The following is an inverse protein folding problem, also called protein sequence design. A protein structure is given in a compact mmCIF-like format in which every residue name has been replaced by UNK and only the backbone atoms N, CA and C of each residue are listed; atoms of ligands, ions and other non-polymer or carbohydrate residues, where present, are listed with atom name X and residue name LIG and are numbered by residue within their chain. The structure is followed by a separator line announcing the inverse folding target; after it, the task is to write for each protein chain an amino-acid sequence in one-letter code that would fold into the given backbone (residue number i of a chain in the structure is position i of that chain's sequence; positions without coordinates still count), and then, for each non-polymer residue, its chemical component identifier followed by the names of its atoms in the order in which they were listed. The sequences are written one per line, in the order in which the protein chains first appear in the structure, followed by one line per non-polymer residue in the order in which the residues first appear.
data_IF_080758801592
#
_entry.id   IF_080758801592
#
_cell.length_a   1.000
_cell.length_b   1.000
_cell.length_c   1.000
_cell.angle_alpha   90.00
_cell.angle_beta   90.00
_cell.angle_gamma   90.00
#
_symmetry.space_group_name_H-M   'P 1'
#
loop_
_entity.id
_entity.type
_entity.pdbx_description
1 polymer ?
#
# COMPACT_ATOMS: atom_id res chain seq x y z
N UNK A 1 -21.01 -8.20 12.72
CA UNK A 1 -19.74 -9.04 12.70
C UNK A 1 -18.75 -8.21 13.80
N UNK A 2 -18.31 -6.80 13.48
CA UNK A 2 -17.61 -5.77 14.85
C UNK A 2 -18.25 -6.18 15.60
N UNK A 3 -18.89 -6.19 16.44
CA UNK A 3 -19.42 -6.71 17.99
C UNK A 3 -18.97 -7.99 18.45
N UNK A 4 -19.08 -8.93 17.78
CA UNK A 4 -19.36 -10.55 17.91
C UNK A 4 -17.59 -10.52 17.70
N UNK A 5 -16.85 -10.35 16.98
CA UNK A 5 -15.36 -10.33 16.88
C UNK A 5 -14.43 -9.65 17.74
N UNK A 6 -14.96 -8.28 18.15
CA UNK A 6 -14.93 -7.61 19.57
C UNK A 6 -15.24 -8.63 20.69
N UNK A 7 -15.93 -9.02 21.30
CA UNK A 7 -16.78 -9.81 21.75
C UNK A 7 -16.08 -10.73 22.10
N UNK A 8 -15.70 -11.86 21.26
CA UNK A 8 -14.65 -12.97 20.91
C UNK A 8 -13.13 -12.91 21.64
N UNK A 9 -12.64 -11.45 21.02
CA UNK A 9 -11.39 -11.60 21.61
C UNK A 9 -11.23 -11.04 22.74
N UNK A 10 -12.24 -10.44 23.58
CA UNK A 10 -12.60 -10.17 25.21
C UNK A 10 -12.66 -10.75 25.85
N UNK A 11 -13.22 -12.41 24.98
CA UNK A 11 -13.47 -13.61 25.81
C UNK A 11 -12.21 -14.48 26.38
N UNK A 12 -11.12 -14.28 25.20
CA UNK A 12 -9.99 -14.50 25.68
C UNK A 12 -9.05 -13.89 26.48
N UNK A 13 -9.47 -12.82 26.77
CA UNK A 13 -9.17 -11.72 27.66
C UNK A 13 -8.09 -10.72 26.81
N UNK A 14 -8.15 -10.76 25.57
CA UNK A 14 -7.18 -9.68 24.63
C UNK A 14 -8.15 -8.38 24.13
N UNK A 15 -8.13 -7.48 24.93
CA UNK A 15 -8.06 -5.94 24.41
C UNK A 15 -8.24 -5.52 22.74
N UNK A 16 -8.96 -5.17 22.46
CA UNK A 16 -8.66 -5.01 20.75
C UNK A 16 -9.64 -3.57 19.96
N UNK A 17 -8.61 -2.60 19.60
CA UNK A 17 -9.35 -1.60 19.01
C UNK A 17 -10.11 -1.78 17.64
N UNK A 18 -11.31 -2.14 17.67
CA UNK A 18 -11.92 -1.84 16.63
C UNK A 18 -11.66 -0.70 15.44
N UNK A 19 -11.27 -1.04 14.13
CA UNK A 19 -11.09 -0.40 13.16
C UNK A 19 -12.66 -0.72 11.92
N UNK A 20 -12.64 0.66 11.76
CA UNK A 20 -13.70 1.14 10.26
C UNK A 20 -12.86 1.67 9.45
N UNK A 21 -13.53 1.76 8.34
CA UNK A 21 -13.51 2.71 7.11
C UNK A 21 -13.60 4.07 7.98
N UNK A 22 -12.95 5.04 7.65
CA UNK A 22 -13.64 6.26 8.42
C UNK A 22 -15.10 6.91 7.58
N UNK A 23 -15.56 8.07 7.75
CA UNK A 23 -16.68 8.24 7.15
C UNK A 23 -16.64 8.98 6.31
N UNK A 24 -15.83 9.76 5.75
CA UNK A 24 -15.23 10.33 4.66
C UNK A 24 -14.79 9.81 3.20
N UNK A 25 -14.19 8.96 3.61
CA UNK A 25 -13.52 7.93 2.93
C UNK A 25 -14.42 6.94 2.26
N UNK A 26 -15.24 6.73 3.17
CA UNK A 26 -16.63 5.81 2.66
C UNK A 26 -17.13 6.92 1.54
N UNK A 27 -17.83 7.71 1.98
CA UNK A 27 -18.10 8.74 0.85
C UNK A 27 -17.74 9.01 -0.49
N UNK A 28 -16.67 9.20 -0.35
CA UNK A 28 -15.35 9.28 -1.88
C UNK A 28 -15.22 7.99 -2.27
N UNK A 29 -15.43 6.71 -1.69
CA UNK A 29 -15.81 5.49 -2.19
C UNK A 29 -16.78 4.93 -2.54
N UNK A 30 -17.82 5.79 -1.99
CA UNK A 30 -19.36 5.16 -2.99
C UNK A 30 -19.49 5.45 -4.70
N UNK A 31 -19.92 4.86 -5.24
CA UNK A 31 -20.74 5.09 -6.68
C UNK A 31 -22.02 5.09 -6.53
N UNK A 32 -22.55 7.17 -6.68
CA UNK A 32 -23.57 7.25 -7.02
C UNK A 32 -24.22 6.91 -8.39
N UNK A 33 -25.48 6.31 -7.82
CA UNK A 33 -25.98 6.16 -9.31
C UNK A 33 -27.57 6.91 -9.14
N UNK A 34 -28.03 7.52 -10.17
CA UNK A 34 -29.55 8.50 -10.12
C UNK A 34 -29.19 9.81 -10.19
N UNK A 35 -29.82 10.35 -9.66
CA UNK A 35 -30.24 11.88 -9.54
C UNK A 35 -29.50 11.95 -8.18
N UNK A 36 -28.99 11.22 -7.13
CA UNK A 36 -28.28 11.60 -5.69
C UNK A 36 -26.85 11.83 -5.58
N UNK A 37 -26.49 12.84 -5.14
CA UNK A 37 -24.98 12.79 -4.96
C UNK A 37 -24.36 13.00 -3.21
N UNK A 38 -22.75 12.61 -3.38
CA UNK A 38 -22.35 12.76 -1.98
C UNK A 38 -23.32 13.24 -0.75
N UNK A 39 -23.58 14.33 -0.89
CA UNK A 39 -24.09 15.88 -0.24
C UNK A 39 -25.34 14.67 0.68
N UNK A 40 -25.99 14.47 -0.98
CA UNK A 40 -27.50 13.42 -0.07
C UNK A 40 -26.91 12.44 0.89
N UNK A 41 -26.12 12.05 1.34
CA UNK A 41 -26.08 11.32 2.19
C UNK A 41 -25.68 11.36 3.24
N UNK A 42 -24.72 12.77 3.59
CA UNK A 42 -23.97 12.83 4.56
C UNK A 42 -24.36 13.40 5.71
N UNK A 43 -25.70 13.22 5.99
CA UNK A 43 -26.12 13.65 7.36
C UNK A 43 -25.85 11.84 7.60
N UNK A 44 -27.02 11.21 7.00
CA UNK A 44 -27.27 9.13 7.50
C UNK A 44 -25.98 8.77 7.45
N UNK A 45 -24.70 9.38 6.72
CA UNK A 45 -23.27 9.16 7.38
C UNK A 45 -23.19 9.41 8.72
N UNK A 46 -23.21 10.65 9.08
CA UNK A 46 -22.95 11.20 10.34
C UNK A 46 -24.35 10.34 11.50
N UNK A 47 -24.97 10.12 10.70
CA UNK A 47 -26.31 9.22 11.97
C UNK A 47 -25.47 8.26 12.40
N UNK A 48 -25.07 7.64 10.94
CA UNK A 48 -24.27 6.02 11.43
C UNK A 48 -23.20 5.70 12.24
N UNK A 49 -22.68 6.39 11.90
CA UNK A 49 -21.18 6.98 12.95
C UNK A 49 -21.10 7.48 14.16
N UNK A 50 -22.29 8.21 14.18
CA UNK A 50 -22.72 8.99 15.23
C UNK A 50 -22.91 7.34 16.45
N UNK A 51 -24.40 6.30 16.16
CA UNK A 51 -24.60 5.43 16.35
C UNK A 51 -23.50 4.95 16.86
N UNK A 52 -22.66 4.45 15.87
CA UNK A 52 -20.90 3.54 16.02
C UNK A 52 -20.47 3.86 17.41
N UNK A 53 -20.18 5.08 17.60
CA UNK A 53 -19.40 6.32 18.50
C UNK A 53 -20.27 5.52 19.80
N UNK A 54 -21.66 5.57 19.80
CA UNK A 54 -22.36 5.69 21.24
C UNK A 54 -22.18 4.41 21.69
N UNK A 55 -21.81 3.10 20.41
CA UNK A 55 -21.77 1.87 20.69
C UNK A 55 -20.50 1.41 21.61
N UNK A 56 -19.89 2.10 20.90
CA UNK A 56 -18.31 1.68 21.65
C UNK A 56 -18.51 2.37 23.08
N UNK A 57 -18.93 3.75 23.71
CA UNK A 57 -19.01 4.09 24.92
C UNK A 57 -20.21 3.23 25.72
N UNK A 58 -21.13 2.38 25.20
CA UNK A 58 -21.94 1.18 26.05
C UNK A 58 -21.19 0.34 25.97
N UNK A 59 -19.97 -0.02 25.54
CA UNK A 59 -19.08 -1.16 25.53
C UNK A 59 -17.86 -1.03 26.23
N UNK A 60 -17.66 0.07 26.33
CA UNK A 60 -16.48 0.67 27.17
C UNK A 60 -15.11 0.21 26.48
N UNK A 61 -15.20 0.61 25.33
CA UNK A 61 -14.56 -0.05 24.19
C UNK A 61 -13.17 1.68 24.44
N UNK A 62 -11.69 1.49 25.09
CA UNK A 62 -10.76 2.44 24.91
C UNK A 62 -9.90 2.91 23.86
N UNK A 63 -10.42 2.40 22.78
CA UNK A 63 -9.98 2.85 21.79
C UNK A 63 -11.06 2.65 20.28
N UNK A 64 -11.39 3.72 19.53
CA UNK A 64 -11.76 3.26 18.17
C UNK A 64 -11.25 3.45 17.23
N UNK A 65 -10.63 3.18 16.17
CA UNK A 65 -9.95 3.41 14.88
C UNK A 65 -10.71 3.61 13.81
N UNK A 66 -10.52 5.02 13.11
CA UNK A 66 -11.40 5.44 11.51
C UNK A 66 -10.29 5.14 10.50
N UNK A 67 -10.17 4.68 9.61
CA UNK A 67 -9.43 4.38 8.50
C UNK A 67 -10.06 5.87 7.45
N UNK A 68 -9.07 6.64 7.19
CA UNK A 68 -9.10 7.89 6.14
C UNK A 68 -8.21 7.69 5.42
N UNK A 69 -7.83 6.57 4.73
CA UNK A 69 -6.95 6.87 3.31
C UNK A 69 -7.38 7.51 2.35
N UNK A 70 -8.43 8.23 2.17
CA UNK A 70 -8.80 9.11 0.84
C UNK A 70 -8.31 10.65 1.56
N UNK A 71 -7.59 10.87 2.96
CA UNK A 71 -7.23 12.22 3.07
C UNK A 71 -5.69 12.38 2.53
N UNK A 72 -5.27 11.30 1.81
CA UNK A 72 -4.03 11.73 1.52
C UNK A 72 -4.19 11.91 -0.02
N UNK A 73 -5.52 12.32 -0.91
CA UNK A 73 -5.49 11.93 -2.22
C UNK A 73 -5.36 14.13 -1.98
N UNK A 74 -5.55 14.49 -3.77
CA UNK A 74 -5.61 15.92 -3.61
C UNK A 74 -7.02 16.42 -2.78
N UNK A 75 -6.63 17.43 -1.89
CA UNK A 75 -8.24 18.06 -1.35
C UNK A 75 -8.46 19.34 -1.94
N UNK A 76 -9.62 19.70 -1.84
CA UNK A 76 -10.18 20.56 -2.27
C UNK A 76 -10.57 21.68 -0.77
N UNK A 77 -10.81 23.08 -1.10
CA UNK A 77 -11.74 23.18 0.14
C UNK A 77 -12.90 22.40 0.16
N UNK A 78 -14.00 22.32 -0.28
CA UNK A 78 -15.02 21.73 -0.27
C UNK A 78 -14.73 20.22 0.08
N UNK A 79 -14.09 19.00 0.26
CA UNK A 79 -13.43 18.24 1.04
C UNK A 79 -13.40 18.56 2.63
N UNK A 80 -12.05 19.64 2.61
CA UNK A 80 -12.08 19.89 3.77
C UNK A 80 -13.22 20.65 4.72
N UNK A 81 -13.76 21.31 3.87
CA UNK A 81 -15.16 21.12 4.70
C UNK A 81 -16.15 19.94 4.67
N UNK A 82 -16.72 19.27 3.83
CA UNK A 82 -17.13 18.29 4.29
C UNK A 82 -16.14 16.88 5.27
N UNK A 83 -15.16 16.99 5.64
CA UNK A 83 -14.41 16.18 6.21
C UNK A 83 -14.68 16.80 8.20
N UNK A 84 -14.63 18.55 7.94
CA UNK A 84 -15.09 18.78 9.12
C UNK A 84 -16.48 18.88 9.17
N UNK A 85 -17.35 19.03 8.50
CA UNK A 85 -18.71 18.51 8.69
C UNK A 85 -18.95 17.34 9.66
N UNK A 86 -18.39 16.25 8.69
CA UNK A 86 -18.94 15.03 9.54
C UNK A 86 -18.17 14.66 10.78
N UNK A 87 -16.64 15.21 10.98
CA UNK A 87 -15.91 14.86 12.05
C UNK A 87 -16.50 15.79 13.41
N UNK A 88 -16.91 17.37 13.03
CA UNK A 88 -17.12 17.85 14.26
C UNK A 88 -18.56 17.71 14.49
N UNK A 89 -19.30 16.59 13.85
CA UNK A 89 -20.85 15.99 14.38
C UNK A 89 -20.43 14.76 14.99
N UNK A 90 -19.83 13.97 14.70
CA UNK A 90 -19.21 12.55 14.93
C UNK A 90 -18.32 12.21 16.55
N UNK A 91 -17.50 13.41 16.46
CA UNK A 91 -16.30 13.36 17.36
C UNK A 91 -17.04 13.68 18.93
N UNK A 92 -17.67 14.81 18.97
CA UNK A 92 -18.53 14.82 20.56
C UNK A 92 -18.87 13.46 20.69
N UNK A 93 -19.80 12.49 20.31
CA UNK A 93 -19.90 11.37 20.87
C UNK A 93 -19.07 10.50 21.53
N UNK A 94 -18.46 10.86 21.74
CA UNK A 94 -17.17 9.94 22.62
C UNK A 94 -16.38 10.56 23.50
N UNK A 95 -16.99 10.35 24.38
CA UNK A 95 -16.65 10.74 26.09
C UNK A 95 -15.64 9.95 26.98
N UNK A 96 -15.58 8.82 26.27
CA UNK A 96 -14.45 7.81 27.18
C UNK A 96 -13.96 7.09 26.02
N UNK A 97 -14.11 6.95 24.86
CA UNK A 97 -13.72 5.95 23.92
C UNK A 97 -12.92 6.81 23.15
N UNK A 98 -11.24 6.55 22.61
CA UNK A 98 -10.72 7.46 22.33
C UNK A 98 -10.79 7.22 20.50
N UNK A 99 -10.41 8.13 19.84
CA UNK A 99 -10.98 8.00 18.46
C UNK A 99 -9.68 8.30 17.81
N UNK A 100 -8.44 7.22 17.26
CA UNK A 100 -8.15 7.18 16.01
C UNK A 100 -7.94 7.72 14.66
N UNK A 101 -7.89 8.42 13.60
CA UNK A 101 -7.44 9.07 12.74
C UNK A 101 -6.59 8.32 11.91
N UNK A 102 -6.49 7.41 11.31
CA UNK A 102 -5.57 6.30 10.87
C UNK A 102 -5.46 6.97 9.00
N UNK A 103 -4.41 7.34 8.82
CA UNK A 103 -3.84 7.64 7.38
C UNK A 103 -2.53 6.85 6.81
N UNK A 104 -3.06 6.51 5.51
CA UNK A 104 -1.88 5.75 4.91
C UNK A 104 -1.87 5.55 3.34
N UNK A 105 -0.40 5.31 2.89
CA UNK A 105 -0.58 5.70 1.22
C UNK A 105 -0.55 7.06 0.44
N UNK A 106 0.39 7.92 1.53
CA UNK A 106 0.99 8.91 1.42
C UNK A 106 0.59 9.57 2.26
N UNK A 107 0.96 11.04 1.95
CA UNK A 107 0.81 12.18 3.17
C UNK A 107 -0.63 13.42 3.17
N UNK A 108 -0.59 13.74 4.14
CA UNK A 108 -2.02 14.77 4.33
C UNK A 108 -1.29 16.18 4.07
N UNK A 109 -0.92 16.56 2.82
CA UNK A 109 -0.36 18.02 3.09
C UNK A 109 -1.84 19.22 2.65
N UNK A 110 -3.03 18.44 2.38
CA UNK A 110 -3.68 19.63 2.19
C UNK A 110 -5.09 19.52 3.44
N UNK A 111 -4.54 18.83 4.34
CA UNK A 111 -5.84 19.04 5.63
C UNK A 111 -4.90 18.77 7.02
N UNK A 112 -3.41 18.77 6.76
CA UNK A 112 -2.84 18.57 8.29
C UNK A 112 -2.69 19.50 9.11
N UNK A 113 -3.00 20.81 8.85
CA UNK A 113 -3.37 21.98 10.08
C UNK A 113 -4.56 21.88 10.51
N UNK A 114 -5.24 21.76 9.46
CA UNK A 114 -6.97 21.44 10.21
C UNK A 114 -7.19 19.75 10.95
N UNK A 115 -6.42 18.65 10.35
CA UNK A 115 -6.77 17.50 11.13
C UNK A 115 -5.70 17.67 12.79
N UNK A 116 -4.69 17.96 12.83
CA UNK A 116 -4.22 18.42 14.15
C UNK A 116 -4.87 19.20 15.14
N UNK A 117 -6.12 20.32 14.29
CA UNK A 117 -6.89 20.95 15.43
C UNK A 117 -7.92 19.98 15.88
N UNK A 118 -8.52 19.14 15.49
CA UNK A 118 -9.39 18.43 15.28
C UNK A 118 -9.38 17.67 17.16
N UNK A 119 -10.36 17.09 17.50
CA UNK A 119 -10.34 16.64 18.77
C UNK A 119 -10.24 15.10 18.57
N UNK A 120 -9.49 14.32 17.80
CA UNK A 120 -8.93 13.30 17.71
C UNK A 120 -8.47 13.39 18.87
N UNK A 121 -8.02 11.70 19.74
CA UNK A 121 -7.38 11.28 20.47
C UNK A 121 -5.69 10.62 20.34
N UNK A 122 -6.29 10.27 18.76
CA UNK A 122 -5.08 10.40 17.96
C UNK A 122 -4.61 10.76 16.55
N UNK A 123 -3.45 10.45 16.06
CA UNK A 123 -3.56 10.85 14.47
C UNK A 123 -2.16 9.86 14.08
N UNK A 124 -2.71 8.76 13.18
CA UNK A 124 -1.78 7.99 12.19
C UNK A 124 -1.62 8.41 11.30
N UNK A 125 -0.53 8.96 10.98
CA UNK A 125 0.28 9.12 9.59
C UNK A 125 1.46 8.35 8.72
N UNK A 126 1.61 8.14 7.60
CA UNK A 126 2.54 7.48 7.08
C UNK A 126 3.88 7.98 6.65
N UNK A 127 5.36 7.76 7.51
CA UNK A 127 5.96 8.08 7.28
C UNK A 127 7.09 7.15 6.10
N UNK A 128 6.60 6.49 5.56
CA UNK A 128 6.95 5.61 4.53
C UNK A 128 6.57 6.23 3.60
N UNK A 129 5.38 5.70 2.64
CA UNK A 129 4.83 6.42 1.83
C UNK A 129 4.54 7.84 1.73
N UNK A 130 4.44 8.34 2.78
CA UNK A 130 4.07 10.11 3.15
C UNK A 130 5.39 11.26 3.02
N UNK A 131 5.87 11.11 1.54
CA UNK A 131 7.07 11.84 1.87
C UNK A 131 7.19 13.28 2.00
N UNK A 132 6.10 14.15 2.65
CA UNK A 132 5.78 15.36 3.15
C UNK A 132 5.70 15.42 4.49
N UNK A 133 5.48 14.27 4.95
CA UNK A 133 5.09 13.83 6.38
C UNK A 133 5.90 14.06 7.73
N UNK A 134 7.20 14.15 7.58
CA UNK A 134 8.45 14.67 8.44
C UNK A 134 8.25 16.48 8.42
N UNK A 135 8.29 17.00 7.50
CA UNK A 135 8.37 18.30 6.59
C UNK A 135 7.15 18.64 7.32
N UNK A 136 6.04 18.36 7.19
CA UNK A 136 4.55 18.57 7.52
C UNK A 136 4.57 18.88 9.30
N UNK A 137 5.50 17.57 10.15
CA UNK A 137 5.85 17.63 11.31
C UNK A 137 6.39 19.09 12.16
N UNK A 138 7.72 18.65 10.88
CA UNK A 138 8.44 20.03 11.20
C UNK A 138 7.55 21.60 10.99
N UNK A 139 7.20 21.47 9.96
CA UNK A 139 6.52 23.08 9.68
C UNK A 139 5.13 23.54 10.97
N UNK A 140 4.34 22.65 11.20
CA UNK A 140 2.83 23.08 11.53
C UNK A 140 3.14 22.16 13.31
N UNK A 141 4.22 21.65 13.38
CA UNK A 141 4.34 20.99 14.79
C UNK A 141 3.59 19.71 15.08
N UNK A 142 2.86 18.66 16.31
CA UNK A 142 2.11 18.44 16.69
C UNK A 142 1.12 18.37 17.77
N UNK A 143 0.50 18.67 17.87
CA UNK A 143 -0.08 18.59 19.59
C UNK A 143 -0.13 17.89 20.81
N UNK A 144 0.61 18.28 21.42
CA UNK A 144 1.14 17.27 22.82
C UNK A 144 0.25 16.52 23.50
N UNK A 145 -1.29 17.12 23.32
CA UNK A 145 -2.41 16.24 24.07
C UNK A 145 -2.89 15.10 23.09
N UNK A 146 -2.11 14.69 21.96
CA UNK A 146 -2.61 13.90 20.79
C UNK A 146 -1.97 12.65 21.12
N UNK A 147 -1.91 11.16 20.70
CA UNK A 147 -0.80 10.53 20.25
C UNK A 147 -0.84 10.38 18.81
N UNK A 148 0.49 10.41 18.61
CA UNK A 148 1.17 10.23 16.69
C UNK A 148 1.45 8.76 17.18
N UNK A 149 0.06 7.69 15.90
CA UNK A 149 0.43 7.01 15.43
C UNK A 149 1.35 6.88 14.34
N UNK A 150 2.91 6.93 14.40
CA UNK A 150 4.20 7.02 13.39
C UNK A 150 4.26 5.46 12.25
N UNK A 151 3.53 5.81 11.25
CA UNK A 151 3.79 4.92 10.46
C UNK A 151 5.01 4.35 10.06
N UNK A 152 5.86 3.69 10.82
CA UNK A 152 7.59 3.87 10.58
C UNK A 152 8.08 2.29 10.06
N UNK A 153 7.02 1.20 10.19
CA UNK A 153 7.50 -0.19 9.55
C UNK A 153 6.63 -0.28 8.34
N UNK A 154 7.40 -0.64 7.21
CA UNK A 154 6.64 -0.69 5.87
C UNK A 154 6.02 -1.79 5.90
N UNK A 155 4.36 -1.64 5.76
CA UNK A 155 3.13 -2.51 5.49
C UNK A 155 2.94 -3.13 4.72
N UNK A 156 3.64 -2.68 3.45
CA UNK A 156 3.32 -2.77 2.25
C UNK A 156 4.44 -3.54 1.25
N UNK A 157 5.79 -3.68 1.64
CA UNK A 157 6.69 -4.22 1.06
C UNK A 157 7.67 -5.48 1.88
N UNK A 158 8.00 -6.87 1.57
CA UNK A 158 9.01 -7.54 1.88
C UNK A 158 10.14 -7.07 2.84
N UNK A 159 10.36 -5.78 2.74
CA UNK A 159 12.07 -5.62 3.06
C UNK A 159 12.23 -5.17 4.95
N UNK A 160 13.00 -6.04 5.36
CA UNK A 160 13.39 -5.34 6.87
C UNK A 160 13.61 -3.88 6.98
N UNK A 161 13.27 -3.65 7.81
CA UNK A 161 13.60 -2.12 8.70
C UNK A 161 14.77 -1.82 8.93
N UNK A 162 15.14 -0.44 8.22
CA UNK A 162 16.78 -0.38 8.92
C UNK A 162 16.71 0.54 9.87
N UNK A 163 17.08 0.14 11.00
CA UNK A 163 16.53 0.52 12.78
C UNK A 163 16.91 1.87 12.77
N UNK A 164 18.80 2.09 12.13
CA UNK A 164 19.40 3.57 12.08
C UNK A 164 18.27 4.97 11.62
N UNK A 165 17.97 4.14 10.54
CA UNK A 165 17.02 5.54 10.11
C UNK A 165 15.48 5.40 10.83
N UNK A 166 15.01 4.69 10.98
CA UNK A 166 13.87 4.88 12.14
C UNK A 166 14.17 5.38 13.14
N UNK A 167 14.72 4.86 13.70
CA UNK A 167 15.30 5.37 15.42
C UNK A 167 15.30 6.80 15.36
N UNK A 168 15.87 7.37 14.25
CA UNK A 168 16.51 9.05 13.95
C UNK A 168 15.48 9.92 14.04
N UNK A 169 14.31 9.11 13.55
CA UNK A 169 13.05 9.71 12.91
C UNK A 169 12.19 9.52 14.20
N UNK A 170 12.13 8.72 15.27
CA UNK A 170 11.23 8.39 16.78
C UNK A 170 12.13 9.49 17.45
N UNK A 171 13.08 9.22 17.33
CA UNK A 171 14.02 10.57 18.26
C UNK A 171 13.76 12.13 18.14
N UNK A 172 13.75 12.58 16.84
CA UNK A 172 13.59 13.47 16.25
C UNK A 172 12.01 14.27 16.43
N UNK A 173 11.06 13.14 16.54
CA UNK A 173 9.77 13.37 17.42
C UNK A 173 9.52 13.00 18.82
N UNK A 174 9.73 12.62 19.45
CA UNK A 174 10.50 12.70 21.27
C UNK A 174 11.11 13.98 21.54
N UNK A 175 11.95 14.23 21.02
CA UNK A 175 12.74 15.97 20.91
C UNK A 175 11.82 16.93 21.17
N UNK A 176 11.08 16.84 20.04
CA UNK A 176 9.80 17.69 20.17
C UNK A 176 8.37 17.65 20.96
N UNK A 177 8.87 16.39 22.19
CA UNK A 177 7.89 16.46 23.02
C UNK A 177 6.56 15.51 22.75
N UNK A 178 6.62 14.84 21.17
CA UNK A 178 5.26 14.26 20.97
C UNK A 178 5.21 12.89 21.42
N UNK A 179 4.02 12.61 22.05
CA UNK A 179 3.40 11.27 22.61
C UNK A 179 3.44 10.12 21.17
N UNK A 180 4.88 9.43 21.22
CA UNK A 180 4.78 8.61 19.47
C UNK A 180 4.26 7.11 19.88
N UNK A 181 3.56 6.50 19.42
CA UNK A 181 2.93 5.06 18.92
C UNK A 181 3.99 4.72 17.59
N UNK A 182 4.72 3.63 17.60
CA UNK A 182 5.30 3.17 16.86
C UNK A 182 4.30 1.88 16.25
N UNK A 183 4.33 1.88 14.94
CA UNK A 183 2.96 1.37 13.70
C UNK A 183 3.55 1.27 12.68
N UNK A 184 2.83 0.30 11.45
CA UNK A 184 3.21 0.35 10.28
C UNK A 184 2.60 0.99 9.75
N UNK A 185 3.25 1.59 8.70
CA UNK A 185 2.73 2.04 8.16
C UNK A 185 1.08 2.09 7.03
N UNK A 186 0.93 0.73 6.79
CA UNK A 186 -0.30 0.29 6.44
C UNK A 186 -0.43 -1.39 7.22
N UNK A 187 -1.46 -1.65 6.44
CA UNK A 187 -2.03 -2.79 7.01
C UNK A 187 -1.42 -3.88 6.64
N UNK A 188 -0.99 -4.68 7.49
CA UNK A 188 0.38 -6.21 7.10
C UNK A 188 -0.90 -6.99 6.20
N UNK A 189 -1.71 -6.73 5.89
CA UNK A 189 -2.50 -7.55 4.83
C UNK A 189 -1.74 -7.38 3.12
N UNK A 190 -0.91 -6.38 3.24
CA UNK A 190 -0.36 -6.29 1.98
C UNK A 190 0.76 -7.04 1.70
N UNK A 191 1.54 -7.76 2.49
CA UNK A 191 2.43 -8.52 2.80
C UNK A 191 2.09 -10.16 3.03
N UNK A 192 2.98 -11.04 2.58
CA UNK A 192 2.80 -12.71 2.75
C UNK A 192 2.97 -12.61 4.89
N UNK A 193 2.50 -13.46 5.31
CA UNK A 193 2.09 -13.57 6.87
C UNK A 193 3.72 -13.92 7.36
N UNK A 194 4.42 -14.97 6.86
CA UNK A 194 5.43 -15.31 7.78
C UNK A 194 6.49 -16.17 6.58
N UNK A 195 8.13 -15.94 7.18
CA UNK A 195 8.86 -16.21 6.48
C UNK A 195 9.21 -18.10 7.04
N UNK A 196 8.60 -18.25 8.40
CA UNK A 196 8.93 -19.80 8.63
C UNK A 196 8.48 -20.36 7.39
N UNK A 197 7.49 -20.73 6.65
CA UNK A 197 7.86 -21.68 5.45
C UNK A 197 8.03 -21.48 4.27
N UNK A 198 9.23 -20.73 4.28
CA UNK A 198 9.76 -20.24 2.86
C UNK A 198 11.46 -20.94 2.64
N UNK A 199 11.37 -22.37 2.69
CA UNK A 199 12.22 -23.34 2.47
C UNK A 199 13.18 -23.32 1.69
N UNK A 200 12.54 -22.46 0.18
CA UNK A 200 13.42 -22.70 -1.16
C UNK A 200 14.13 -21.82 -1.13
N UNK A 201 14.33 -20.15 -0.45
CA UNK A 201 14.72 -19.03 -0.77
C UNK A 201 16.08 -19.36 0.60
N UNK A 202 16.91 -18.93 -0.33
CA UNK A 202 18.54 -18.88 -0.03
C UNK A 202 18.51 -17.88 1.23
N UNK A 203 19.41 -18.84 2.67
CA UNK A 203 18.97 -17.91 3.73
C UNK A 203 19.59 -16.15 3.96
N UNK A 204 20.90 -16.38 3.02
CA UNK A 204 21.28 -15.00 2.49
C UNK A 204 20.00 -14.01 2.12
N UNK A 205 19.21 -14.23 1.28
CA UNK A 205 18.26 -13.21 0.95
C UNK A 205 17.18 -13.56 2.20
N UNK A 206 16.88 -14.38 2.85
CA UNK A 206 15.94 -14.31 3.96
C UNK A 206 16.10 -13.04 5.07
N UNK A 207 17.78 -12.88 5.46
CA UNK A 207 18.20 -11.96 5.93
C UNK A 207 17.38 -10.72 5.70
N UNK A 208 17.07 -10.15 4.93
CA UNK A 208 16.46 -8.55 4.39
C UNK A 208 15.37 -8.74 4.13
N UNK A 209 14.39 -10.34 4.57
CA UNK A 209 13.33 -9.95 3.86
C UNK A 209 12.32 -9.59 5.80
N UNK A 210 11.51 -9.58 5.55
CA UNK A 210 10.18 -9.53 6.90
C UNK A 210 8.69 -9.33 6.75
N UNK A 211 8.12 -10.44 6.89
CA UNK A 211 6.73 -10.57 6.12
C UNK A 211 5.95 -10.42 7.36
N UNK A 212 4.83 -10.45 8.00
CA UNK A 212 3.61 -9.90 8.80
C UNK A 212 4.40 -10.09 10.17
N UNK A 213 4.54 -11.39 10.18
CA UNK A 213 4.96 -11.71 11.71
C UNK A 213 6.13 -11.01 12.14
N UNK A 214 7.28 -11.31 11.06
CA UNK A 214 8.33 -10.65 11.60
C UNK A 214 8.76 -8.93 11.51
N UNK A 215 7.55 -8.12 10.76
CA UNK A 215 7.16 -7.14 11.02
C UNK A 215 6.50 -6.68 12.32
N UNK A 216 5.83 -7.79 13.22
CA UNK A 216 5.33 -7.21 14.55
C UNK A 216 6.73 -7.36 15.36
N UNK A 217 7.72 -8.10 14.89
CA UNK A 217 8.96 -8.29 15.73
C UNK A 217 9.87 -7.01 15.81
N UNK A 218 9.70 -6.52 14.48
CA UNK A 218 10.47 -5.55 14.43
C UNK A 218 10.02 -4.06 14.81
N UNK A 219 8.29 -4.34 15.20
CA UNK A 219 7.90 -2.96 16.25
C UNK A 219 7.97 -2.86 17.50
N UNK A 220 7.90 -4.22 18.02
CA UNK A 220 8.70 -4.58 19.20
C UNK A 220 10.06 -4.36 19.65
N UNK A 221 10.84 -4.49 19.01
CA UNK A 221 12.25 -4.32 18.82
C UNK A 221 12.32 -2.81 18.88
N UNK A 222 11.84 -2.22 17.85
CA UNK A 222 11.85 -0.53 17.93
C UNK A 222 11.30 0.64 19.00
N UNK A 223 10.42 -0.29 19.45
CA UNK A 223 9.91 0.06 20.94
C UNK A 223 11.03 -0.16 21.98
N UNK A 224 11.62 -1.30 21.98
CA UNK A 224 12.79 -1.43 23.00
C UNK A 224 13.41 -0.40 22.85
N UNK A 225 13.72 -0.50 21.36
CA UNK A 225 15.43 0.53 21.09
C UNK A 225 15.18 1.96 21.47
N UNK A 226 14.21 2.22 21.16
CA UNK A 226 13.87 3.95 21.21
C UNK A 226 13.35 4.34 22.67
N UNK A 227 13.00 3.54 23.54
CA UNK A 227 13.09 3.68 25.44
C UNK A 227 15.03 3.09 25.78
N UNK A 228 15.46 2.72 24.62
CA UNK A 228 16.91 2.41 25.83
C UNK A 228 17.77 3.65 25.48
N UNK A 229 18.37 4.17 26.35
CA UNK A 229 19.30 5.48 25.82
C UNK A 229 20.46 4.94 25.53
N UNK A 230 21.45 3.55 26.05
CA UNK A 230 22.65 3.49 24.98
C UNK A 230 22.11 2.13 24.35
N UNK A 231 21.37 2.46 23.18
CA UNK A 231 20.72 0.97 22.36
C UNK A 231 21.86 0.83 20.75
N UNK A 232 22.83 1.95 21.07
CA UNK A 232 23.78 1.46 20.38
C UNK A 232 24.79 -0.07 20.62
N UNK A 233 24.57 -0.40 21.49
CA UNK A 233 25.12 -1.27 22.35
C UNK A 233 24.37 -2.72 21.94
N UNK A 234 23.13 -2.36 21.90
CA UNK A 234 22.17 -3.54 22.09
C UNK A 234 21.86 -4.81 20.89
N UNK A 235 22.48 -5.78 20.76
CA UNK A 235 22.70 -6.67 20.20
C UNK A 235 21.78 -6.68 18.57
N UNK A 236 20.61 -6.25 19.03
CA UNK A 236 19.35 -6.75 17.94
C UNK A 236 19.96 -5.28 17.25
N UNK A 237 20.07 -3.88 17.42
CA UNK A 237 20.34 -3.01 16.45
C UNK A 237 21.78 -3.51 16.05
N UNK A 238 22.60 -3.50 16.67
CA UNK A 238 24.04 -4.28 16.32
C UNK A 238 23.89 -5.22 14.89
N UNK A 239 23.46 -6.38 14.95
CA UNK A 239 22.75 -7.29 14.09
C UNK A 239 22.30 -6.51 12.91
N UNK A 240 21.40 -5.39 13.00
CA UNK A 240 20.56 -4.39 12.06
C UNK A 240 21.47 -4.16 11.29
N UNK A 241 22.43 -3.36 11.91
CA UNK A 241 23.66 -2.37 11.53
C UNK A 241 24.20 -3.23 10.65
N UNK A 242 25.37 -4.48 11.25
CA UNK A 242 25.65 -4.88 9.99
C UNK A 242 25.38 -5.73 8.81
N UNK A 243 23.99 -6.08 8.89
CA UNK A 243 23.46 -6.52 7.96
C UNK A 243 22.87 -5.35 6.78
N UNK A 244 22.48 -4.31 7.12
CA UNK A 244 22.90 -3.12 6.09
C UNK A 244 24.16 -2.81 5.70
N UNK A 245 25.13 -2.67 6.39
CA UNK A 245 26.60 -2.53 6.16
C UNK A 245 27.31 -3.29 5.40
N UNK A 246 26.87 -4.78 4.89
CA UNK A 246 27.52 -5.35 4.07
C UNK A 246 27.08 -5.01 2.91
N UNK A 247 28.17 -4.69 1.59
CA UNK A 247 27.46 -4.40 0.17
C UNK A 247 26.67 -5.90 -0.14
N UNK A 248 25.50 -5.80 -0.75
CA UNK A 248 24.87 -6.48 -1.57
C UNK A 248 25.15 -6.97 -2.92
N UNK A 249 25.85 -7.88 -2.70
CA UNK A 249 26.21 -8.36 -4.55
C UNK A 249 25.43 -8.61 -5.92
N UNK A 250 24.49 -7.38 -5.40
CA UNK A 250 23.19 -6.87 -6.65
C UNK A 250 23.64 -5.64 -6.93
N UNK A 251 24.84 -5.07 -6.86
CA UNK A 251 25.25 -3.82 -7.33
C UNK A 251 25.83 -4.19 -9.09
N UNK A 252 25.04 -4.08 -9.72
CA UNK A 252 25.52 -4.08 -11.43
C UNK A 252 26.31 -2.33 -11.58
N UNK A 253 27.59 -1.89 -12.19
CA UNK A 253 28.26 -1.27 -11.86
C UNK A 253 27.35 -0.14 -13.37
N UNK A 254 27.17 -1.21 -14.26
CA UNK A 254 26.52 -0.79 -16.06
C UNK A 254 25.39 -0.19 -15.30
N UNK A 255 24.26 -0.89 -14.66
CA UNK A 255 23.45 0.11 -13.94
C UNK A 255 23.55 1.26 -13.25
N UNK A 256 24.56 1.20 -12.57
CA UNK A 256 24.56 2.35 -11.64
C UNK A 256 25.27 3.63 -12.70
N UNK A 257 26.48 3.29 -13.67
CA UNK A 257 26.31 4.17 -14.64
C UNK A 257 25.09 4.80 -15.18
N UNK A 258 24.52 4.00 -15.57
CA UNK A 258 23.51 4.33 -16.77
C UNK A 258 22.58 5.05 -15.53
N UNK A 259 21.87 4.75 -14.06
CA UNK A 259 21.32 5.54 -13.35
C UNK A 259 21.70 6.90 -13.35
N UNK A 260 23.29 6.85 -12.74
CA UNK A 260 23.99 8.50 -12.47
C UNK A 260 24.06 9.22 -13.78
N UNK A 261 23.98 8.44 -15.16
CA UNK A 261 23.74 9.31 -16.97
C UNK A 261 21.77 10.10 -16.33
N UNK A 262 20.74 9.41 -15.88
CA UNK A 262 20.03 9.64 -16.08
C UNK A 262 19.64 11.22 -15.29
N UNK A 263 19.02 12.27 -16.38
CA UNK A 263 19.04 13.55 -16.49
C UNK A 263 17.19 14.39 -16.73
N UNK A 264 17.02 15.31 -16.27
CA UNK A 264 16.27 15.88 -16.39
C UNK A 264 14.73 15.56 -17.73
N UNK A 265 15.43 15.93 -18.78
CA UNK A 265 15.45 15.38 -20.28
C UNK A 265 14.86 14.19 -20.36
N UNK A 266 15.79 13.06 -19.61
CA UNK A 266 14.73 11.68 -19.72
C UNK A 266 13.62 11.55 -19.10
N UNK A 267 12.82 12.21 -18.04
CA UNK A 267 11.85 12.50 -17.99
C UNK A 267 10.43 12.73 -18.78
N UNK A 268 11.19 13.58 -20.04
CA UNK A 268 10.22 14.53 -21.25
C UNK A 268 10.44 13.65 -22.13
N UNK A 269 9.24 12.78 -22.06
CA UNK A 269 8.68 11.91 -23.39
C UNK A 269 8.57 13.06 -25.09
N UNK A 270 9.34 13.19 -25.84
CA UNK A 270 9.54 13.42 -27.09
C UNK A 270 8.65 12.75 -28.34
N UNK A 271 8.38 12.88 -29.35
CA UNK A 271 7.02 14.30 -29.18
C UNK A 271 6.20 14.35 -28.37
N UNK A 272 5.53 15.60 -27.85
CA UNK A 272 4.39 16.10 -27.26
C UNK A 272 2.96 14.98 -27.52
N UNK A 273 2.16 14.24 -26.26
CA UNK A 273 1.37 13.40 -26.69
C UNK A 273 0.35 14.08 -28.00
N UNK A 274 -0.29 14.80 -27.79
CA UNK A 274 -0.61 15.31 -29.11
C UNK A 274 0.11 15.15 -30.44
N UNK A 275 0.83 15.05 -31.26
CA UNK A 275 2.14 14.84 -32.06
C UNK A 275 1.96 13.33 -32.07
N UNK A 276 2.04 12.75 -31.18
CA UNK A 276 2.02 11.62 -31.36
C UNK A 276 1.35 10.76 -31.59
N UNK A 277 -0.21 11.15 -30.63
CA UNK A 277 -1.18 10.76 -31.48
C UNK A 277 -1.74 10.96 -32.82
N UNK A 278 -1.27 11.90 -33.25
CA UNK A 278 -1.44 12.23 -35.00
C UNK A 278 -0.28 11.21 -35.60
N UNK A 279 0.86 11.29 -35.80
CA UNK A 279 1.44 9.97 -35.88
C UNK A 279 1.03 8.53 -36.07
N UNK A 280 0.89 7.92 -34.55
CA UNK A 280 0.40 6.72 -34.35
C UNK A 280 -1.25 6.57 -35.49
N UNK A 281 -1.95 7.78 -35.51
CA UNK A 281 -3.19 7.60 -36.07
C UNK A 281 -2.61 7.44 -37.58
N UNK A 282 -2.06 8.02 -38.14
CA UNK A 282 -1.67 7.70 -39.53
C UNK A 282 -0.52 6.42 -39.27
N UNK A 283 0.05 6.37 -38.90
CA UNK A 283 1.10 5.15 -38.93
C UNK A 283 0.14 3.35 -38.63
N UNK A 284 -0.90 3.56 -37.92
CA UNK A 284 -1.25 2.22 -37.50
C UNK A 284 -2.85 1.97 -38.38
N UNK A 285 -3.21 3.47 -38.48
CA UNK A 285 -4.28 3.08 -39.78
C UNK A 285 -5.61 2.83 -39.03
N UNK A 286 -5.72 2.34 -37.83
CA UNK A 286 -6.86 2.16 -37.01
C UNK A 286 -7.84 2.69 -37.45
N UNK A 287 -9.40 2.14 -37.66
CA UNK A 287 -10.92 2.60 -37.01
C UNK A 287 -10.70 3.97 -35.76
N UNK A 288 -11.75 4.13 -35.95
CA UNK A 288 -12.43 5.26 -34.90
C UNK A 288 -12.19 4.49 -33.49
N UNK A 289 -13.00 3.14 -33.44
CA UNK A 289 -12.99 2.65 -32.42
C UNK A 289 -12.00 1.12 -32.33
N UNK A 290 -11.07 0.81 -32.31
CA UNK A 290 -10.39 -0.48 -32.79
C UNK A 290 -10.78 -1.64 -31.89
N UNK A 291 -11.33 -2.50 -32.48
CA UNK A 291 -11.05 -3.74 -31.44
C UNK A 291 -10.02 -5.01 -31.43
N UNK A 292 -9.77 -5.47 -30.33
CA UNK A 292 -8.70 -6.36 -29.85
C UNK A 292 -9.01 -6.98 -28.54
N UNK A 293 -8.33 -7.86 -28.07
CA UNK A 293 -8.69 -8.77 -26.74
C UNK A 293 -7.59 -8.07 -25.30
N UNK A 294 -7.45 -8.91 -24.38
CA UNK A 294 -6.57 -8.74 -23.00
C UNK A 294 -5.51 -8.79 -23.36
N UNK A 295 -4.83 -10.16 -23.99
CA UNK A 295 -3.71 -10.48 -24.91
C UNK A 295 -3.36 -12.04 -24.45
N UNK A 296 -4.06 -12.58 -23.41
CA UNK A 296 -3.79 -13.91 -23.31
C UNK A 296 -5.35 -14.61 -23.51
N UNK A 297 -4.81 -16.01 -24.50
CA UNK A 297 -5.74 -16.81 -24.59
C UNK A 297 -5.94 -17.81 -23.58
N UNK A 298 -7.05 -18.62 -23.61
CA UNK A 298 -7.17 -19.61 -22.82
C UNK A 298 -5.84 -20.83 -22.76
N UNK A 299 -5.75 -21.38 -21.82
CA UNK A 299 -4.61 -22.32 -21.59
C UNK A 299 -5.11 -23.51 -22.17
N UNK A 300 -5.38 -24.42 -23.23
CA UNK A 300 -5.34 -25.49 -23.67
C UNK A 300 -5.12 -26.63 -23.08
N UNK A 301 -5.94 -27.97 -23.27
CA UNK A 301 -5.31 -28.82 -22.33
C UNK A 301 -3.56 -29.64 -23.09
N UNK A 302 -3.67 -28.72 -24.34
CA UNK A 302 -2.84 -29.79 -25.14
C UNK A 302 -1.11 -28.51 -24.45
N UNK A 303 -1.70 -26.96 -24.34
CA UNK A 303 -0.57 -26.12 -23.84
C UNK A 303 -0.18 -26.25 -22.63
N UNK A 304 -0.93 -26.68 -21.72
CA UNK A 304 -0.48 -27.51 -20.01
C UNK A 304 0.54 -28.67 -20.50
N UNK A 305 0.08 -29.15 -21.42
CA UNK A 305 0.92 -30.79 -21.81
C UNK A 305 2.13 -30.11 -22.12
N UNK A 306 2.07 -29.50 -23.30
CA UNK A 306 3.52 -29.34 -23.80
C UNK A 306 4.63 -28.37 -22.79
N UNK A 307 3.77 -27.85 -21.88
CA UNK A 307 4.81 -26.95 -20.74
C UNK A 307 5.19 -27.83 -19.88
N UNK A 308 4.28 -28.88 -19.40
CA UNK A 308 4.62 -30.12 -18.31
C UNK A 308 5.42 -30.79 -18.58
N UNK A 309 5.49 -30.90 -20.28
CA UNK A 309 6.59 -32.30 -20.84
C UNK A 309 7.81 -31.75 -20.91
N UNK A 310 7.92 -29.87 -21.36
CA UNK A 310 9.48 -29.47 -21.36
C UNK A 310 9.96 -28.73 -19.94
N UNK A 311 9.27 -28.91 -18.70
CA UNK A 311 9.50 -28.65 -17.44
C UNK A 311 10.24 -30.25 -16.93
N UNK A 312 9.92 -31.70 -17.51
CA UNK A 312 9.96 -32.61 -17.33
C UNK A 312 11.58 -32.75 -17.74
N UNK A 313 11.36 -32.26 -18.93
CA UNK A 313 12.71 -32.61 -19.94
C UNK A 313 12.21 -33.71 -20.53
N UNK A 314 10.99 -34.22 -21.01
CA UNK A 314 10.32 -34.85 -21.65
C UNK A 314 10.36 -34.63 -23.21
N UNK A 315 10.43 -33.31 -23.67
CA UNK A 315 10.90 -33.03 -25.02
C UNK A 315 11.70 -31.58 -24.57
N UNK A 316 12.40 -31.33 -25.86
CA UNK A 316 13.43 -30.34 -25.95
C UNK A 316 12.79 -28.75 -26.43
N UNK A 317 13.64 -27.84 -25.80
CA UNK A 317 13.65 -26.26 -25.65
C UNK A 317 13.29 -26.19 -27.14
N UNK A 318 13.38 -26.35 -28.06
CA UNK A 318 13.08 -26.45 -29.84
C UNK A 318 11.88 -26.92 -29.98
N UNK A 319 11.37 -27.84 -29.60
CA UNK A 319 10.20 -28.43 -29.58
C UNK A 319 9.25 -27.73 -28.95
N UNK A 320 9.46 -27.75 -27.84
CA UNK A 320 8.91 -26.59 -26.83
C UNK A 320 8.68 -25.20 -27.93
N UNK A 321 9.35 -24.21 -28.32
CA UNK A 321 9.26 -23.69 -28.82
C UNK A 321 8.24 -23.34 -30.39
N UNK A 322 8.72 -24.74 -31.21
CA UNK A 322 7.55 -24.93 -32.32
C UNK A 322 6.15 -25.33 -32.26
N UNK A 323 6.11 -25.47 -30.66
CA UNK A 323 5.09 -26.01 -30.60
C UNK A 323 4.66 -24.55 -30.36
N UNK A 324 5.00 -23.51 -29.34
CA UNK A 324 3.72 -22.26 -28.62
C UNK A 324 4.04 -21.36 -30.64
N UNK A 325 5.11 -21.51 -31.59
CA UNK A 325 5.05 -20.42 -32.49
C UNK A 325 3.84 -21.06 -33.13
N UNK A 326 3.73 -22.55 -33.29
CA UNK A 326 2.28 -23.10 -34.34
C UNK A 326 0.74 -22.38 -33.68
N UNK A 327 0.69 -22.66 -32.66
CA UNK A 327 -0.24 -21.90 -31.48
C UNK A 327 -0.23 -20.76 -31.69
N UNK A 328 0.66 -19.56 -31.57
CA UNK A 328 0.35 -18.35 -31.68
C UNK A 328 0.08 -17.77 -33.38
N UNK A 329 0.52 -18.47 -34.35
CA UNK A 329 0.07 -18.85 -35.72
C UNK A 329 -1.44 -18.78 -36.15
N UNK A 330 -1.52 -20.06 -35.47
CA UNK A 330 -3.16 -20.58 -35.23
C UNK A 330 -4.37 -19.73 -34.38
N UNK A 331 -3.30 -18.84 -33.27
CA UNK A 331 -4.48 -17.58 -32.65
C UNK A 331 -4.73 -16.07 -33.24
N UNK A 332 -3.62 -16.47 -34.48
CA UNK A 332 -3.30 -14.65 -34.99
C UNK A 332 -4.30 -15.18 -36.02
N UNK A 333 -3.90 -15.88 -37.02
CA UNK A 333 -4.70 -16.41 -38.27
C UNK A 333 -6.64 -15.89 -37.64
N UNK A 334 -7.02 -17.28 -36.71
CA UNK A 334 -8.32 -16.95 -36.28
C UNK A 334 -8.39 -15.43 -35.54
N UNK A 335 -7.96 -14.70 -35.38
CA UNK A 335 -8.41 -13.07 -34.93
C UNK A 335 -8.53 -12.58 -36.22
N UNK A 336 -7.59 -12.78 -37.00
CA UNK A 336 -7.76 -12.14 -38.05
C UNK A 336 -9.16 -12.57 -39.24
N UNK A 337 -9.30 -13.75 -39.26
CA UNK A 337 -10.78 -14.37 -39.54
C UNK A 337 -11.86 -14.12 -38.96
N UNK A 338 -11.93 -13.61 -37.48
CA UNK A 338 -12.97 -12.93 -36.93
C UNK A 338 -13.22 -11.46 -36.96
N UNK A 339 -11.64 -10.35 -37.53
CA UNK A 339 -11.86 -9.22 -37.56
C UNK A 339 -11.79 -8.32 -36.92
N UNK A 340 -10.53 -8.64 -36.04
CA UNK A 340 -9.79 -7.76 -35.12
C UNK A 340 -9.01 -6.72 -35.74
N UNK A 341 -9.21 -5.91 -34.92
CA UNK A 341 -8.05 -4.65 -35.67
C UNK A 341 -7.06 -5.03 -35.43
N UNK A 342 -6.68 -5.14 -33.91
CA UNK A 342 -5.11 -5.38 -33.14
C UNK A 342 -5.33 -6.68 -32.79
N UNK A 343 -4.76 -7.45 -33.13
CA UNK A 343 -4.04 -8.58 -33.11
C UNK A 343 -3.00 -9.07 -31.51
N UNK A 344 -3.16 -10.20 -30.70
CA UNK A 344 -2.41 -10.66 -29.75
C UNK A 344 -2.02 -12.01 -30.11
N UNK A 345 -1.06 -12.31 -29.34
CA UNK A 345 -0.21 -13.62 -30.03
C UNK A 345 -0.57 -14.78 -28.84
N UNK A 346 -1.50 -14.40 -28.40
CA UNK A 346 -2.07 -15.45 -27.89
C UNK A 346 -1.48 -15.97 -25.82
N UNK A 347 -0.16 -15.45 -25.46
CA UNK A 347 0.24 -15.55 -24.42
C UNK A 347 0.79 -17.35 -23.92
N UNK A 348 0.91 -18.16 -24.87
CA UNK A 348 0.80 -19.72 -25.01
C UNK A 348 2.33 -20.05 -24.36
N UNK A 349 3.34 -19.26 -24.01
CA UNK A 349 4.80 -19.56 -24.19
C UNK A 349 4.76 -19.25 -22.19
N UNK A 350 3.53 -18.40 -21.64
CA UNK A 350 3.71 -17.65 -20.07
C UNK A 350 2.34 -18.62 -19.50
N UNK A 351 2.35 -18.74 -17.87
CA UNK A 351 1.28 -19.28 -17.53
C UNK A 351 1.20 -18.04 -16.44
N UNK A 352 1.93 -17.29 -15.65
CA UNK A 352 1.62 -15.95 -14.99
C UNK A 352 2.39 -15.25 -15.30
N UNK A 353 2.09 -13.70 -15.44
CA UNK A 353 3.39 -12.65 -15.52
C UNK A 353 4.71 -12.71 -14.72
N UNK A 354 3.36 -12.59 -13.48
CA UNK A 354 5.08 -12.75 -12.48
C UNK A 354 5.92 -13.62 -12.12
N UNK A 355 5.53 -14.83 -12.52
CA UNK A 355 6.06 -15.90 -12.77
C UNK A 355 6.87 -16.07 -14.37
N UNK A 356 6.99 -15.11 -15.06
CA UNK A 356 7.37 -14.98 -16.71
C UNK A 356 8.63 -14.42 -16.47
N UNK A 357 8.59 -13.08 -16.16
CA UNK A 357 9.42 -11.72 -15.28
C UNK A 357 10.15 -11.92 -14.40
#
# INVERSE_FOLDING_TARGET
KLWKEYEEALALGIETKPIVTGAYTMLKLCRYTGAKTAEDYVDAFIDAYKALVNRCEEKQIAWLQFDEPALVRDMSNEDVALFHKIYDAVLPCAEKCQILCQTYFGDVRDIYSDLIQMPFAGIGLDFIEGKETAALVEKYGFPQDKKLFAGLVNGKNIWKNHYDKTLTIIRQLQEESIDVVISTSCSLLHVPYTLKHEDKIPQEYKNYFAYAEEKLVELKELSVLADTEQYAQNVVYQANQNLFANDRDCQNEDVKKRLAGVTESDYIRLPKRSERQKLQKEVLGLPKLPTTTIGSFPQTKDVKANRAAFRKGEISEQAYKEFNQKKIAECVTWQEEIGLDVLVHGEYERNDMVEYF
#
